data_IF_291000222198
#
_entry.id   IF_291000222198
#
_cell.length_a   1.000
_cell.length_b   1.000
_cell.length_c   1.000
_cell.angle_alpha   90.00
_cell.angle_beta   90.00
_cell.angle_gamma   90.00
#
_symmetry.space_group_name_H-M   'P 1'
#
loop_
_entity.id
_entity.type
_entity.pdbx_description
1 polymer ?
#
# COMPACT_ATOMS: atom_id res chain seq x y z
N UNK A 1 95.68 -10.95 -23.91
CA UNK A 1 94.83 -11.01 -24.86
C UNK A 1 92.95 -11.79 -24.06
N UNK A 2 93.15 -12.99 -24.47
CA UNK A 2 92.38 -14.37 -24.01
C UNK A 2 91.60 -14.01 -22.67
N UNK A 3 92.38 -13.22 -21.83
CA UNK A 3 91.42 -13.02 -20.07
C UNK A 3 90.57 -11.54 -20.55
N UNK A 4 90.70 -10.72 -21.13
CA UNK A 4 89.91 -9.61 -21.72
C UNK A 4 89.15 -9.75 -22.66
N UNK A 5 88.99 -10.70 -23.77
CA UNK A 5 88.12 -11.87 -24.42
C UNK A 5 86.80 -12.40 -23.29
N UNK A 6 87.44 -12.83 -22.35
CA UNK A 6 86.39 -13.44 -21.29
C UNK A 6 85.65 -13.13 -20.64
N UNK A 7 86.33 -11.54 -20.38
CA UNK A 7 85.83 -10.54 -19.23
C UNK A 7 84.84 -9.86 -20.07
N UNK A 8 85.04 -9.56 -21.49
CA UNK A 8 83.96 -9.08 -22.43
C UNK A 8 83.00 -9.66 -22.40
N UNK A 9 82.84 -10.96 -22.68
CA UNK A 9 82.19 -12.02 -22.80
C UNK A 9 80.75 -11.72 -21.84
N UNK A 10 81.51 -12.01 -20.71
CA UNK A 10 80.65 -12.44 -19.36
C UNK A 10 79.95 -10.73 -19.22
N UNK A 11 80.60 -9.71 -18.95
CA UNK A 11 79.77 -8.69 -19.37
C UNK A 11 78.32 -8.31 -20.06
N UNK A 12 78.70 -8.54 -21.48
CA UNK A 12 77.75 -8.91 -22.51
C UNK A 12 76.52 -10.27 -21.88
N UNK A 13 76.81 -11.13 -21.65
CA UNK A 13 75.84 -11.90 -20.94
C UNK A 13 75.26 -10.99 -19.84
N UNK A 14 75.88 -10.66 -18.72
CA UNK A 14 75.32 -9.84 -17.72
C UNK A 14 74.50 -8.95 -18.15
N UNK A 15 74.73 -8.26 -19.11
CA UNK A 15 74.07 -7.23 -19.80
C UNK A 15 72.97 -7.49 -20.15
N UNK A 16 72.49 -8.79 -20.70
CA UNK A 16 71.46 -9.64 -21.39
C UNK A 16 70.76 -9.57 -20.62
N UNK A 17 70.81 -10.73 -19.66
CA UNK A 17 70.91 -11.47 -18.20
C UNK A 17 69.62 -10.03 -17.62
N UNK A 18 70.24 -8.85 -17.28
CA UNK A 18 69.67 -7.91 -16.43
C UNK A 18 68.74 -7.21 -17.40
N UNK A 19 68.59 -6.97 -18.54
CA UNK A 19 67.69 -6.78 -19.49
C UNK A 19 66.44 -7.62 -19.94
N UNK A 20 66.89 -8.94 -19.75
CA UNK A 20 65.61 -10.19 -19.29
C UNK A 20 65.09 -9.64 -18.54
N UNK A 21 65.54 -9.86 -17.31
CA UNK A 21 65.05 -9.23 -15.77
C UNK A 21 64.11 -8.29 -15.53
N UNK A 22 64.74 -7.12 -16.36
CA UNK A 22 64.21 -6.03 -16.24
C UNK A 22 62.78 -5.87 -17.26
N UNK A 23 63.13 -6.24 -18.39
CA UNK A 23 61.73 -6.94 -18.74
C UNK A 23 60.43 -7.75 -18.27
N UNK A 24 60.97 -8.50 -17.86
CA UNK A 24 60.28 -10.00 -17.18
C UNK A 24 59.50 -8.70 -16.04
N UNK A 25 60.55 -8.13 -15.12
CA UNK A 25 59.81 -7.34 -13.97
C UNK A 25 59.15 -6.49 -14.52
N UNK A 26 59.16 -5.57 -15.70
CA UNK A 26 58.70 -4.67 -15.80
C UNK A 26 57.07 -5.57 -16.71
N UNK A 27 56.61 -6.15 -17.14
CA UNK A 27 55.63 -7.21 -17.76
C UNK A 27 55.01 -7.65 -16.21
N UNK A 28 55.61 -8.22 -15.36
CA UNK A 28 54.69 -9.09 -14.26
C UNK A 28 54.96 -8.19 -12.58
N UNK A 29 55.16 -6.77 -12.77
CA UNK A 29 55.34 -6.50 -11.90
C UNK A 29 55.14 -4.75 -12.00
N UNK A 30 54.97 -4.06 -12.91
CA UNK A 30 54.96 -2.54 -13.79
C UNK A 30 53.74 -2.22 -14.57
N UNK A 31 52.87 -3.09 -13.67
CA UNK A 31 51.10 -2.89 -13.77
C UNK A 31 50.80 -1.66 -13.14
N UNK A 32 50.21 -0.36 -14.54
CA UNK A 32 49.41 0.51 -13.80
C UNK A 32 47.58 0.15 -13.01
N UNK A 33 47.92 0.41 -11.79
CA UNK A 33 46.51 0.19 -11.19
C UNK A 33 45.41 1.29 -11.61
N UNK A 34 44.47 1.10 -11.46
CA UNK A 34 43.01 1.74 -11.49
C UNK A 34 41.88 1.95 -10.74
N UNK A 35 41.77 2.87 -10.18
CA UNK A 35 40.13 2.95 -9.05
C UNK A 35 39.36 2.39 -9.68
N UNK A 36 38.75 1.54 -8.57
CA UNK A 36 37.38 0.55 -9.29
C UNK A 36 36.09 1.71 -9.16
N UNK A 37 35.79 1.91 -10.29
CA UNK A 37 34.07 3.21 -10.37
C UNK A 37 33.38 2.18 -9.64
N UNK A 38 32.41 3.02 -9.19
CA UNK A 38 31.49 2.83 -8.70
C UNK A 38 30.20 2.43 -9.99
N UNK A 39 29.42 0.96 -10.58
CA UNK A 39 29.00 0.48 -11.12
C UNK A 39 27.27 0.20 -10.35
N UNK A 40 27.23 0.44 -9.76
CA UNK A 40 26.20 -0.13 -8.75
C UNK A 40 24.79 0.74 -9.19
N UNK A 41 23.95 -0.08 -9.79
CA UNK A 41 22.85 0.85 -10.53
C UNK A 41 22.74 0.87 -11.88
N UNK A 42 23.80 0.72 -12.69
CA UNK A 42 24.15 0.86 -13.52
C UNK A 42 23.91 -0.73 -14.69
N UNK A 43 23.40 -0.42 -15.96
CA UNK A 43 22.86 -1.76 -16.98
C UNK A 43 24.63 -2.50 -16.99
N UNK A 44 23.80 -3.50 -17.04
CA UNK A 44 25.86 -4.86 -16.69
C UNK A 44 26.20 -4.55 -18.14
N UNK A 45 25.82 -4.13 -19.44
CA UNK A 45 26.24 -4.47 -20.49
C UNK A 45 27.42 -2.70 -20.36
N UNK A 46 26.71 -1.85 -19.94
CA UNK A 46 27.76 -0.24 -19.82
C UNK A 46 28.76 -0.31 -18.65
N UNK A 47 28.48 -1.09 -17.42
CA UNK A 47 29.58 -1.42 -16.95
C UNK A 47 30.81 -2.20 -17.07
N UNK A 48 30.22 -3.34 -17.88
CA UNK A 48 30.97 -4.18 -18.43
C UNK A 48 31.80 -3.62 -19.63
N UNK A 49 31.32 -2.80 -20.35
CA UNK A 49 32.64 -1.93 -20.98
C UNK A 49 33.45 -0.83 -20.48
N UNK A 50 32.61 -0.19 -19.39
CA UNK A 50 33.59 0.31 -18.40
C UNK A 50 34.71 -0.04 -18.08
N UNK A 51 34.23 -1.36 -17.47
CA UNK A 51 35.62 -2.26 -17.10
C UNK A 51 36.95 -2.55 -18.00
N UNK A 52 36.26 -2.59 -19.42
CA UNK A 52 37.04 -3.25 -20.08
C UNK A 52 37.83 -1.92 -20.83
N UNK A 53 37.40 -0.81 -20.77
CA UNK A 53 38.38 0.49 -20.54
C UNK A 53 39.10 1.05 -20.18
N UNK A 54 39.09 0.26 -18.42
CA UNK A 54 39.46 0.67 -17.60
C UNK A 54 41.02 -0.65 -17.73
N UNK A 55 41.06 -1.40 -18.17
CA UNK A 55 41.75 -2.75 -18.82
C UNK A 55 41.46 -4.02 -17.67
N UNK A 56 40.32 -3.86 -17.35
CA UNK A 56 40.01 -5.04 -16.14
C UNK A 56 39.23 -5.79 -16.98
N UNK A 57 39.07 -7.25 -16.44
CA UNK A 57 38.13 -8.26 -16.85
C UNK A 57 36.98 -8.54 -16.39
N UNK A 58 35.94 -7.84 -17.01
CA UNK A 58 34.76 -8.14 -16.30
C UNK A 58 33.93 -9.55 -16.17
N UNK A 59 33.69 -10.31 -15.43
CA UNK A 59 32.79 -11.30 -15.00
C UNK A 59 31.61 -11.36 -14.30
N UNK A 60 30.62 -11.56 -15.07
CA UNK A 60 28.89 -11.08 -14.43
C UNK A 60 28.84 -12.78 -14.04
N UNK A 61 27.71 -12.78 -12.94
CA UNK A 61 27.53 -13.39 -12.15
C UNK A 61 26.06 -13.04 -11.81
N UNK A 62 24.80 -13.65 -12.53
CA UNK A 62 23.60 -13.35 -12.33
C UNK A 62 22.98 -14.07 -10.93
N UNK A 63 22.46 -13.10 -10.48
CA UNK A 63 21.51 -12.89 -8.83
C UNK A 63 20.16 -13.32 -8.93
N UNK A 64 19.16 -14.19 -8.76
CA UNK A 64 17.94 -13.98 -8.38
C UNK A 64 17.62 -12.94 -7.60
N UNK A 65 17.24 -11.80 -7.75
CA UNK A 65 16.37 -11.08 -7.73
C UNK A 65 15.02 -9.95 -8.28
N UNK A 66 14.39 -9.47 -7.38
CA UNK A 66 13.14 -9.14 -7.88
C UNK A 66 12.63 -7.91 -8.91
N UNK A 67 14.29 -7.25 -8.87
CA UNK A 67 14.72 -5.44 -9.49
C UNK A 67 14.48 -5.85 -11.02
N UNK A 68 14.71 -4.77 -11.62
CA UNK A 68 14.56 -4.78 -13.27
C UNK A 68 16.11 -5.61 -13.87
N UNK A 69 16.01 -6.83 -14.64
CA UNK A 69 17.22 -7.86 -15.24
C UNK A 69 18.05 -6.83 -15.54
N UNK A 70 19.06 -7.76 -15.68
CA UNK A 70 20.40 -7.04 -15.85
C UNK A 70 21.61 -5.50 -15.46
N UNK A 71 20.53 -5.59 -14.33
CA UNK A 71 21.41 -4.16 -13.74
C UNK A 71 22.26 -4.43 -12.79
N UNK A 72 23.56 -3.84 -12.23
CA UNK A 72 24.29 -4.43 -11.30
C UNK A 72 23.82 -4.32 -9.72
N UNK A 73 23.80 -5.17 -9.15
CA UNK A 73 23.44 -5.24 -7.77
C UNK A 73 24.84 -5.35 -6.42
N UNK A 74 25.91 -5.82 -7.35
CA UNK A 74 26.77 -5.40 -6.71
C UNK A 74 28.43 -5.73 -7.31
N UNK A 75 29.16 -5.24 -7.24
CA UNK A 75 30.30 -5.72 -7.38
C UNK A 75 31.78 -5.97 -6.27
N UNK A 76 32.56 -6.54 -7.47
CA UNK A 76 33.96 -7.00 -6.54
C UNK A 76 35.35 -6.60 -7.68
N UNK A 77 35.88 -5.90 -7.07
CA UNK A 77 36.45 -5.35 -6.28
C UNK A 77 35.31 -3.94 -5.68
N UNK A 78 35.38 -3.38 -4.36
CA UNK A 78 34.34 -2.39 -3.91
C UNK A 78 34.55 -0.93 -5.00
N UNK A 79 33.53 -0.44 -4.90
CA UNK A 79 33.79 1.18 -5.38
C UNK A 79 34.92 2.01 -4.64
N UNK A 80 36.23 2.12 -5.25
CA UNK A 80 37.16 3.23 -4.72
C UNK A 80 38.45 2.69 -4.29
N UNK A 81 38.10 1.16 -4.77
CA UNK A 81 39.50 0.32 -4.39
C UNK A 81 40.21 0.35 -5.42
N UNK A 82 41.94 0.01 -5.57
CA UNK A 82 43.13 0.09 -6.60
C UNK A 82 42.90 -1.37 -6.82
N UNK A 83 43.05 -1.44 -8.15
CA UNK A 83 42.70 -2.57 -9.45
C UNK A 83 43.92 -2.62 -9.91
N UNK A 84 44.91 -3.70 -10.32
CA UNK A 84 45.65 -3.86 -11.23
C UNK A 84 44.80 -4.50 -12.12
N UNK A 85 45.42 -3.30 -13.45
CA UNK A 85 45.24 -3.63 -14.89
C UNK A 85 45.42 -5.12 -15.41
N UNK A 86 44.13 -6.03 -15.85
CA UNK A 86 44.39 -7.55 -16.16
C UNK A 86 43.38 -8.33 -14.95
N UNK A 87 43.29 -7.73 -13.76
CA UNK A 87 42.72 -8.64 -12.53
C UNK A 87 40.95 -8.49 -13.41
N UNK A 88 40.07 -9.40 -12.79
CA UNK A 88 38.90 -9.70 -12.69
C UNK A 88 37.97 -9.46 -11.68
N UNK A 89 36.98 -8.62 -12.12
CA UNK A 89 35.97 -7.77 -11.67
C UNK A 89 34.93 -8.22 -11.80
N UNK A 90 34.30 -8.87 -10.74
CA UNK A 90 33.06 -9.63 -10.82
C UNK A 90 31.70 -8.38 -10.74
N UNK A 91 30.58 -8.96 -11.48
CA UNK A 91 29.33 -7.96 -11.09
C UNK A 91 28.30 -8.59 -11.07
N UNK A 92 27.80 -8.44 -9.84
CA UNK A 92 26.74 -9.33 -9.57
C UNK A 92 25.34 -8.48 -9.92
N UNK A 93 24.84 -9.28 -11.20
CA UNK A 93 23.79 -8.37 -11.72
C UNK A 93 22.61 -9.34 -11.26
N UNK A 94 21.16 -8.60 -11.39
CA UNK A 94 20.12 -8.48 -11.03
C UNK A 94 19.53 -9.65 -12.45
N UNK A 95 19.37 -10.76 -11.67
CA UNK A 95 18.60 -11.83 -12.90
C UNK A 95 16.92 -11.76 -12.70
N UNK A 96 16.57 -12.21 -13.88
CA UNK A 96 15.04 -12.04 -14.19
C UNK A 96 14.29 -12.70 -13.30
N UNK A 97 14.53 -13.35 -12.44
CA UNK A 97 14.13 -14.42 -11.48
C UNK A 97 12.82 -15.24 -12.34
N UNK A 98 12.73 -16.08 -11.85
CA UNK A 98 11.38 -16.89 -12.49
C UNK A 98 10.28 -16.44 -11.66
N UNK A 99 9.27 -15.29 -13.23
CA UNK A 99 8.52 -14.73 -12.83
C UNK A 99 6.99 -15.75 -13.56
N UNK A 100 5.98 -15.35 -13.16
CA UNK A 100 4.76 -16.18 -13.53
C UNK A 100 3.63 -14.85 -13.29
N UNK A 101 2.83 -15.63 -14.51
CA UNK A 101 1.85 -14.67 -15.50
C UNK A 101 0.92 -14.38 -14.04
N UNK A 102 0.55 -12.77 -13.96
CA UNK A 102 -0.43 -12.95 -13.05
C UNK A 102 -1.80 -13.29 -13.65
N UNK A 103 -2.74 -13.67 -13.14
CA UNK A 103 -4.01 -14.02 -13.60
C UNK A 103 -5.34 -12.57 -13.77
N UNK A 104 -5.87 -12.63 -14.51
CA UNK A 104 -6.60 -11.45 -14.98
C UNK A 104 -7.99 -12.10 -13.97
N UNK A 105 -8.13 -11.18 -12.64
CA UNK A 105 -9.39 -11.43 -11.92
C UNK A 105 -10.48 -10.20 -12.21
N UNK A 106 -10.26 -9.31 -13.02
CA UNK A 106 -11.39 -8.45 -13.07
C UNK A 106 -12.72 -8.42 -13.57
N UNK A 107 -13.40 -7.84 -13.19
CA UNK A 107 -14.79 -8.67 -13.80
C UNK A 107 -15.76 -9.89 -13.08
N UNK A 108 -14.66 -10.69 -12.27
CA UNK A 108 -14.95 -11.45 -11.54
C UNK A 108 -15.71 -10.93 -10.23
N UNK A 109 -16.50 -12.23 -9.77
CA UNK A 109 -16.86 -12.15 -8.56
C UNK A 109 -16.02 -12.18 -7.27
N UNK A 110 -15.70 -11.11 -6.30
CA UNK A 110 -14.55 -11.60 -5.62
C UNK A 110 -13.98 -12.74 -4.85
N UNK A 111 -15.08 -13.70 -4.27
CA UNK A 111 -14.52 -14.80 -4.06
C UNK A 111 -14.45 -15.49 -4.96
N UNK A 112 -14.96 -15.69 -6.11
CA UNK A 112 -14.07 -16.05 -7.30
C UNK A 112 -12.94 -15.52 -7.87
N UNK A 113 -12.54 -14.60 -7.57
CA UNK A 113 -11.11 -13.86 -7.79
C UNK A 113 -10.11 -14.27 -6.63
N UNK A 114 -10.45 -14.34 -5.22
CA UNK A 114 -9.73 -14.90 -4.31
C UNK A 114 -9.01 -16.29 -4.70
N UNK A 115 -10.03 -17.05 -4.76
CA UNK A 115 -9.54 -18.44 -5.20
C UNK A 115 -8.84 -18.84 -6.27
N UNK A 116 -9.22 -17.96 -7.77
CA UNK A 116 -7.99 -17.75 -9.02
C UNK A 116 -6.39 -17.18 -8.36
N UNK A 117 -6.43 -16.00 -7.33
CA UNK A 117 -5.01 -15.74 -6.80
C UNK A 117 -4.38 -17.06 -6.10
N UNK A 118 -4.90 -17.38 -5.26
CA UNK A 118 -4.44 -18.52 -4.39
C UNK A 118 -4.29 -19.64 -5.41
N UNK A 119 -4.63 -20.45 -6.52
CA UNK A 119 -4.87 -21.25 -7.17
C UNK A 119 -3.40 -21.22 -7.89
N UNK A 120 -3.34 -19.64 -8.11
CA UNK A 120 -2.20 -19.47 -9.17
C UNK A 120 -1.31 -19.40 -8.58
N UNK A 121 -0.76 -19.09 -7.59
CA UNK A 121 0.36 -19.20 -6.41
C UNK A 121 0.97 -17.75 -5.67
N UNK A 122 -0.47 -17.28 -6.02
CA UNK A 122 -0.04 -15.77 -5.57
C UNK A 122 -1.14 -15.36 -4.36
N UNK A 123 -0.94 -14.35 -3.41
CA UNK A 123 -1.06 -14.26 -2.06
C UNK A 123 -2.33 -12.72 -2.48
N UNK A 124 -3.30 -13.18 -1.51
CA UNK A 124 -4.24 -11.96 -1.67
C UNK A 124 -3.76 -11.10 -0.95
N UNK A 125 -3.98 -9.81 -1.01
CA UNK A 125 -3.84 -8.25 -0.82
C UNK A 125 -4.66 -7.96 -0.03
N UNK A 126 -4.63 -6.17 0.04
CA UNK A 126 -5.66 -5.30 0.87
C UNK A 126 -6.63 -5.37 -0.12
N UNK A 127 -8.07 -5.29 0.26
CA UNK A 127 -9.22 -4.70 -0.45
C UNK A 127 -9.51 -3.40 0.15
N UNK A 128 -9.61 -2.88 -1.16
CA UNK A 128 -10.01 -1.30 -1.39
C UNK A 128 -11.49 -1.77 -1.71
N UNK A 129 -12.68 -1.13 -1.53
CA UNK A 129 -13.89 -0.89 -1.80
C UNK A 129 -15.03 0.02 -2.31
N UNK A 130 -15.33 0.49 -3.04
CA UNK A 130 -15.84 2.10 -3.82
C UNK A 130 -17.44 2.02 -4.56
N UNK A 131 -18.03 2.86 -4.42
CA UNK A 131 -19.40 2.88 -4.99
C UNK A 131 -18.84 2.92 -6.37
N UNK A 132 -19.38 1.85 -7.80
CA UNK A 132 -19.42 2.59 -8.92
C UNK A 132 -20.69 1.98 -9.44
N UNK A 133 -21.45 3.24 -10.16
CA UNK A 133 -22.36 2.56 -10.64
C UNK A 133 -22.90 1.61 -12.13
N UNK A 134 -21.62 1.58 -12.32
CA UNK A 134 -21.33 0.74 -13.62
C UNK A 134 -21.07 -0.83 -13.31
N UNK A 135 -20.66 -0.89 -12.76
CA UNK A 135 -19.73 -2.41 -12.43
C UNK A 135 -21.29 -2.98 -10.89
N UNK A 136 -21.39 -4.21 -11.10
CA UNK A 136 -22.27 -4.52 -10.25
C UNK A 136 -21.76 -4.75 -8.66
N UNK A 137 -22.36 -5.07 -7.73
CA UNK A 137 -21.92 -5.16 -6.32
C UNK A 137 -21.12 -6.30 -6.07
N UNK A 138 -19.75 -6.23 -5.41
CA UNK A 138 -19.22 -7.84 -5.03
C UNK A 138 -17.63 -7.56 -5.91
N UNK A 139 -18.36 -7.50 -7.84
CA UNK A 139 -17.57 -7.43 -8.80
C UNK A 139 -16.19 -6.81 -8.35
N UNK A 140 -15.24 -7.58 -9.04
CA UNK A 140 -13.83 -6.43 -9.20
C UNK A 140 -13.37 -5.80 -10.06
N UNK A 141 -12.84 -4.55 -9.89
CA UNK A 141 -13.22 -3.36 -10.66
C UNK A 141 -11.59 -3.20 -11.14
N UNK A 142 -10.53 -3.66 -10.28
CA UNK A 142 -8.77 -3.27 -10.68
C UNK A 142 -8.31 -4.41 -9.28
N UNK A 143 -7.40 -4.64 -10.04
CA UNK A 143 -6.17 -5.60 -9.42
C UNK A 143 -4.93 -4.74 -9.26
N UNK A 144 -3.85 -4.75 -8.39
CA UNK A 144 -2.68 -4.44 -8.43
C UNK A 144 -1.72 -5.58 -7.72
N UNK A 145 -0.52 -6.10 -8.70
CA UNK A 145 -0.46 -5.19 -10.00
C UNK A 145 -1.56 -6.16 -10.61
N UNK A 146 -1.26 -4.84 -12.29
CA UNK A 146 -2.13 -5.00 -13.03
C UNK A 146 -2.13 -6.07 -13.66
N UNK A 147 -2.55 -7.42 -14.48
CA UNK A 147 -2.35 -8.04 -15.35
C UNK A 147 -2.95 -7.01 -16.75
N UNK A 148 -2.00 -8.10 -18.21
CA UNK A 148 -0.80 -9.21 -17.96
C UNK A 148 0.04 -8.81 -17.02
N UNK A 149 0.57 -8.66 -16.08
CA UNK A 149 1.95 -9.00 -15.77
C UNK A 149 2.44 -9.60 -15.08
N UNK A 150 4.05 -9.74 -15.60
CA UNK A 150 5.09 -10.92 -15.08
C UNK A 150 5.02 -10.81 -13.57
N UNK A 151 4.87 -11.21 -12.86
CA UNK A 151 5.59 -10.77 -11.08
C UNK A 151 5.77 -12.27 -10.52
N UNK A 152 7.13 -11.93 -9.09
CA UNK A 152 7.05 -13.13 -8.41
C UNK A 152 6.57 -13.47 -8.32
N UNK A 153 6.42 -15.19 -7.94
CA UNK A 153 5.52 -16.19 -6.82
C UNK A 153 5.39 -15.48 -5.52
N UNK A 154 4.14 -15.58 -5.09
CA UNK A 154 3.48 -15.10 -3.40
C UNK A 154 3.77 -13.56 -3.59
N UNK A 155 3.60 -12.81 -4.48
CA UNK A 155 3.58 -11.58 -4.69
C UNK A 155 1.69 -11.69 -4.29
N UNK A 156 1.56 -10.05 -3.66
CA UNK A 156 0.39 -9.52 -2.68
C UNK A 156 -0.39 -9.22 -4.26
N UNK A 157 -1.48 -9.50 -4.35
CA UNK A 157 -2.36 -8.92 -4.80
C UNK A 157 -3.63 -8.50 -4.49
N UNK A 158 -3.48 -7.20 -4.62
CA UNK A 158 -4.41 -5.96 -3.98
C UNK A 158 -5.81 -6.00 -4.92
N UNK A 159 -6.99 -5.60 -4.56
CA UNK A 159 -8.31 -5.67 -5.32
C UNK A 159 -8.98 -4.64 -4.55
N UNK A 160 -9.82 -3.92 -5.55
CA UNK A 160 -10.41 -2.91 -5.78
C UNK A 160 -11.83 -3.30 -5.92
N UNK A 161 -12.84 -3.86 -5.28
CA UNK A 161 -14.19 -3.73 -5.36
C UNK A 161 -15.38 -3.12 -5.68
N UNK A 162 -16.10 -3.33 -6.68
CA UNK A 162 -17.65 -2.44 -6.48
C UNK A 162 -18.12 -2.73 -5.08
N UNK A 163 -19.06 -1.94 -4.49
CA UNK A 163 -20.63 -1.75 -3.70
C UNK A 163 -21.17 -1.57 -4.55
N UNK A 164 -21.82 -1.36 -5.54
CA UNK A 164 -22.65 -0.62 -6.78
C UNK A 164 -22.94 0.95 -6.88
N UNK A 165 -23.97 0.75 -7.04
CA UNK A 165 -24.42 2.48 -7.71
C UNK A 165 -24.36 2.98 -6.15
N UNK A 166 -24.40 4.75 -6.25
CA UNK A 166 -24.63 5.05 -4.88
C UNK A 166 -25.76 5.76 -5.16
N UNK A 167 -26.70 5.36 -4.06
CA UNK A 167 -28.42 5.12 -3.84
C UNK A 167 -28.44 6.04 -2.41
N UNK A 168 -28.13 7.49 -2.99
CA UNK A 168 -28.97 8.59 -2.38
C UNK A 168 -27.99 9.36 -1.08
N UNK A 169 -28.34 10.44 -0.80
CA UNK A 169 -27.79 11.43 0.40
C UNK A 169 -27.28 10.93 1.40
N UNK A 170 -25.80 10.37 2.10
CA UNK A 170 -25.69 9.66 2.95
C UNK A 170 -25.94 7.90 3.00
N UNK A 171 -25.81 7.62 1.36
CA UNK A 171 -26.05 6.18 0.67
C UNK A 171 -26.27 5.09 2.67
N UNK A 172 -27.60 5.33 2.69
CA UNK A 172 -28.21 4.35 3.49
C UNK A 172 -29.46 3.76 2.67
N UNK A 173 -29.37 2.74 3.04
CA UNK A 173 -30.50 2.24 2.90
C UNK A 173 -31.45 0.80 3.45
N UNK A 174 -32.46 0.67 3.85
CA UNK A 174 -32.57 -0.55 4.79
C UNK A 174 -32.21 -1.54 3.84
N UNK A 175 -31.33 -2.49 5.41
CA UNK A 175 -30.73 -3.60 5.25
C UNK A 175 -32.48 -4.76 4.55
N UNK A 176 -31.79 -5.46 3.66
CA UNK A 176 -32.86 -6.59 3.58
C UNK A 176 -33.18 -7.67 4.39
N UNK A 177 -34.09 -8.35 4.51
CA UNK A 177 -34.66 -9.12 5.60
C UNK A 177 -33.81 -10.75 4.63
N UNK A 178 -33.38 -10.75 5.77
CA UNK A 178 -32.77 -12.21 4.77
C UNK A 178 -33.27 -13.49 5.54
N UNK A 179 -33.51 -13.55 6.41
CA UNK A 179 -34.32 -14.32 7.75
C UNK A 179 -35.05 -15.22 7.01
N UNK A 180 -34.84 -16.65 7.00
CA UNK A 180 -35.64 -17.64 6.61
C UNK A 180 -34.99 -17.78 5.05
N UNK A 181 -34.07 -17.20 4.89
CA UNK A 181 -33.78 -17.59 3.45
C UNK A 181 -32.19 -18.84 3.71
N UNK A 182 -31.95 -19.03 2.68
CA UNK A 182 -30.73 -20.54 2.70
C UNK A 182 -29.79 -19.51 2.93
N UNK A 183 -28.48 -20.02 3.62
CA UNK A 183 -27.24 -18.75 3.43
C UNK A 183 -26.38 -18.53 2.65
N UNK A 184 -27.21 -19.35 1.15
CA UNK A 184 -26.28 -18.98 -0.31
C UNK A 184 -27.31 -18.13 -0.82
N UNK A 185 -28.37 -18.59 -0.82
CA UNK A 185 -29.24 -17.50 -1.16
C UNK A 185 -29.24 -15.98 -0.80
N UNK A 186 -29.03 -16.05 0.85
CA UNK A 186 -28.70 -14.62 1.77
C UNK A 186 -27.95 -14.34 1.70
N UNK A 187 -26.46 -14.90 1.11
CA UNK A 187 -25.17 -13.90 0.40
C UNK A 187 -25.50 -13.27 -0.93
N UNK A 188 -26.39 -14.10 -1.69
CA UNK A 188 -26.56 -13.35 -3.06
C UNK A 188 -27.57 -11.89 -3.24
N UNK A 189 -28.37 -12.14 -2.57
CA UNK A 189 -29.33 -11.22 -1.70
C UNK A 189 -28.50 -9.80 -1.52
N UNK A 190 -27.41 -10.03 -0.47
CA UNK A 190 -26.93 -9.37 0.70
C UNK A 190 -25.61 -8.48 -0.32
N UNK A 191 -25.01 -9.48 -1.54
CA UNK A 191 -24.13 -8.72 -2.38
C UNK A 191 -25.36 -7.98 -3.66
N UNK A 192 -26.44 -8.17 -4.13
CA UNK A 192 -26.87 -7.34 -5.00
C UNK A 192 -27.54 -6.35 -4.41
N UNK A 193 -27.32 -6.29 -3.19
CA UNK A 193 -27.91 -5.21 -2.56
C UNK A 193 -27.03 -4.19 -1.93
N UNK A 194 -25.69 -4.49 -2.63
CA UNK A 194 -24.06 -4.01 -2.04
C UNK A 194 -23.58 -3.99 -0.50
N UNK A 195 -24.03 -5.21 -0.15
CA UNK A 195 -23.41 -5.52 1.38
C UNK A 195 -23.26 -6.86 1.52
N UNK A 196 -22.44 -6.85 2.40
CA UNK A 196 -21.14 -8.02 2.50
C UNK A 196 -21.54 -8.52 3.55
N UNK A 197 -21.66 -9.96 3.34
CA UNK A 197 -21.52 -11.37 4.47
C UNK A 197 -20.40 -11.60 4.79
N UNK A 198 -19.49 -10.77 5.99
CA UNK A 198 -18.68 -11.20 6.11
C UNK A 198 -18.20 -12.63 7.21
N UNK A 199 -18.93 -12.95 7.96
CA UNK A 199 -19.28 -13.83 8.87
C UNK A 199 -20.65 -14.74 9.00
N UNK A 200 -20.67 -16.05 9.01
CA UNK A 200 -21.64 -16.48 9.47
C UNK A 200 -20.86 -17.76 10.59
N UNK A 201 -21.89 -17.09 11.42
CA UNK A 201 -22.07 -17.16 12.80
C UNK A 201 -23.08 -18.61 12.87
N UNK A 202 -22.73 -19.75 13.18
CA UNK A 202 -23.37 -21.00 13.30
C UNK A 202 -24.07 -21.35 14.48
N UNK A 203 -25.30 -21.38 14.87
CA UNK A 203 -26.02 -21.60 16.29
C UNK A 203 -26.70 -23.31 15.70
N UNK A 204 -25.89 -23.84 17.02
CA UNK A 204 -26.61 -25.22 17.80
C UNK A 204 -28.02 -25.37 18.15
N UNK A 205 -29.10 -25.43 16.96
CA UNK A 205 -30.66 -25.20 17.31
C UNK A 205 -31.22 -26.35 15.86
N UNK A 206 -32.18 -27.13 16.77
CA UNK A 206 -33.30 -27.33 16.19
C UNK A 206 -34.11 -26.92 15.69
N UNK A 207 -34.54 -25.99 16.09
CA UNK A 207 -35.85 -25.10 15.73
C UNK A 207 -36.00 -24.86 15.01
N UNK A 208 -34.55 -24.87 14.05
CA UNK A 208 -34.72 -24.07 12.65
C UNK A 208 -33.98 -25.13 11.24
N UNK A 209 -34.34 -25.47 10.21
CA UNK A 209 -33.62 -26.09 9.27
C UNK A 209 -31.89 -25.86 9.37
N UNK A 210 -31.24 -26.84 8.58
CA UNK A 210 -30.07 -26.55 8.81
C UNK A 210 -29.63 -25.68 7.39
N UNK A 211 -28.55 -24.37 7.82
CA UNK A 211 -28.24 -23.49 6.87
C UNK A 211 -29.45 -22.16 6.72
N UNK A 212 -30.22 -22.37 6.99
CA UNK A 212 -31.37 -20.81 7.07
C UNK A 212 -30.67 -19.93 7.92
N UNK A 213 -30.67 -19.04 7.76
CA UNK A 213 -30.36 -17.64 8.28
C UNK A 213 -31.50 -17.24 9.52
N UNK A 214 -31.04 -17.23 10.95
CA UNK A 214 -32.35 -16.99 11.57
C UNK A 214 -32.13 -15.47 11.51
N UNK A 215 -31.18 -15.25 11.44
CA UNK A 215 -30.96 -13.64 12.12
C UNK A 215 -29.94 -12.92 11.10
N UNK A 216 -29.87 -11.65 11.37
CA UNK A 216 -28.45 -11.03 10.71
C UNK A 216 -28.39 -9.83 11.46
N UNK A 217 -27.05 -9.15 11.79
CA UNK A 217 -26.17 -8.28 12.27
C UNK A 217 -25.89 -7.21 11.28
N UNK A 218 -26.16 -5.76 11.33
CA UNK A 218 -27.41 -5.16 11.63
C UNK A 218 -28.72 -6.41 11.88
N UNK A 219 -29.76 -6.11 12.39
CA UNK A 219 -30.88 -6.67 12.43
C UNK A 219 -31.65 -6.28 10.78
N UNK A 220 -32.34 -6.69 9.98
CA UNK A 220 -33.05 -6.86 8.50
C UNK A 220 -34.16 -5.46 8.92
N UNK A 221 -34.42 -4.56 8.07
CA UNK A 221 -34.81 -3.51 7.94
C UNK A 221 -34.04 -2.39 8.82
N UNK A 222 -33.09 -2.67 9.59
CA UNK A 222 -32.05 -1.21 9.96
C UNK A 222 -31.50 -0.66 8.69
N UNK A 223 -31.12 0.67 9.44
CA UNK A 223 -30.70 1.70 8.04
C UNK A 223 -28.99 1.18 8.18
N UNK A 224 -28.43 1.17 7.16
CA UNK A 224 -27.07 0.25 6.61
C UNK A 224 -26.33 1.32 5.52
N UNK A 225 -25.29 1.87 5.90
CA UNK A 225 -24.41 2.19 4.58
C UNK A 225 -24.19 0.94 3.42
N UNK A 226 -24.72 1.60 2.25
CA UNK A 226 -23.57 0.39 1.18
C UNK A 226 -22.56 0.14 1.47
N UNK A 227 -22.10 -1.13 1.24
CA UNK A 227 -20.48 -1.73 1.89
C UNK A 227 -20.54 -2.01 2.72
N UNK A 228 -21.65 -2.05 3.57
CA UNK A 228 -21.27 -2.42 5.21
C UNK A 228 -21.74 -3.87 5.58
N UNK A 229 -20.40 -4.23 6.57
CA UNK A 229 -20.55 -5.96 6.74
C UNK A 229 -21.65 -6.00 7.22
N UNK A 230 -22.57 -7.37 7.29
CA UNK A 230 -23.45 -7.86 8.14
C UNK A 230 -23.11 -9.76 8.14
N UNK A 231 -23.10 -9.57 9.44
CA UNK A 231 -22.87 -10.72 9.75
C UNK A 231 -24.74 -11.87 9.58
N UNK A 232 -24.09 -12.88 9.16
CA UNK A 232 -25.22 -13.71 9.02
C UNK A 232 -25.36 -15.32 10.20
N UNK A 233 -26.44 -15.25 11.30
CA UNK A 233 -26.51 -16.02 12.28
C UNK A 233 -27.67 -17.05 11.49
N UNK A 234 -26.85 -18.17 11.18
CA UNK A 234 -27.54 -19.74 10.57
C UNK A 234 -27.24 -20.67 11.42
N UNK A 235 -28.37 -21.41 11.65
CA UNK A 235 -28.82 -22.67 12.30
C UNK A 235 -27.84 -23.97 11.95
N UNK A 236 -27.06 -24.49 12.66
CA UNK A 236 -26.64 -26.00 12.24
C UNK A 236 -27.24 -27.31 11.96
N UNK A 237 -28.48 -26.96 12.75
CA UNK A 237 -28.85 -28.30 12.96
C UNK A 237 -28.61 -28.98 13.94
N UNK A 238 -28.08 -28.92 14.68
CA UNK A 238 -27.70 -29.49 15.87
C UNK A 238 -28.37 -29.61 17.05
N UNK A 239 -28.55 -30.61 17.88
CA UNK A 239 -28.70 -30.12 18.68
C UNK A 239 -27.62 -29.05 19.94
N UNK A 240 -28.49 -28.21 20.73
CA UNK A 240 -27.35 -27.50 21.78
C UNK A 240 -26.93 -28.73 22.72
N UNK A 241 -25.77 -28.93 22.74
CA UNK A 241 -25.12 -29.61 23.86
C UNK A 241 -25.48 -28.74 25.53
N UNK A 242 -26.12 -29.92 26.30
CA UNK A 242 -26.42 -29.45 27.44
C UNK A 242 -25.04 -29.75 28.29
N UNK A 243 -24.64 -29.12 29.09
CA UNK A 243 -23.59 -28.92 29.47
C UNK A 243 -24.67 -29.23 30.76
N UNK A 244 -23.83 -30.77 31.05
CA UNK A 244 -24.60 -31.56 32.18
C UNK A 244 -23.80 -31.02 33.30
N UNK A 245 -24.51 -30.07 34.47
CA UNK A 245 -23.99 -29.39 35.53
C UNK A 245 -23.93 -30.88 36.49
N UNK A 246 -22.77 -31.20 36.83
CA UNK A 246 -22.59 -32.57 38.02
C UNK A 246 -23.48 -31.81 39.09
N UNK A 247 -24.48 -32.27 39.42
CA UNK A 247 -25.42 -32.37 40.76
C UNK A 247 -24.82 -32.86 42.37
N UNK A 248 -23.99 -32.39 43.36
CA UNK A 248 -23.58 -32.34 44.40
C UNK A 248 -24.46 -31.86 45.21
N UNK A 249 -25.42 -33.17 45.31
CA UNK A 249 -26.40 -33.05 46.51
C UNK A 249 -25.60 -32.10 47.73
N UNK A 250 -26.08 -31.60 48.39
CA UNK A 250 -25.52 -31.43 50.15
C UNK A 250 -27.00 -31.09 50.57
N UNK A 251 -27.76 -32.04 51.69
CA UNK A 251 -28.51 -31.79 52.32
C UNK A 251 -28.51 -30.84 53.54
N UNK A 252 -29.97 -30.22 53.52
CA UNK A 252 -30.44 -29.00 54.18
C UNK A 252 -30.07 -29.93 55.57
N UNK A 253 -30.54 -28.63 57.08
CA UNK A 253 -31.57 -29.06 57.25
C UNK A 253 -32.02 -27.32 57.65
N UNK A 254 -33.52 -27.47 58.24
CA UNK A 254 -34.61 -26.58 58.65
C UNK A 254 -34.12 -25.59 59.43
N UNK A 255 -34.88 -24.04 59.73
CA UNK A 255 -35.90 -23.91 60.38
C UNK A 255 -36.70 -22.75 60.05
N UNK A 256 -37.83 -23.07 60.18
CA UNK A 256 -38.70 -21.73 61.01
C UNK A 256 -38.38 -20.44 60.18
N UNK A 257 -39.33 -20.13 59.20
CA UNK A 257 -41.54 -19.07 59.37
C UNK A 257 -41.72 -18.72 60.81
N UNK A 258 -42.67 -17.72 61.14
CA UNK A 258 -42.85 -16.71 60.29
C UNK A 258 -43.14 -15.21 61.14
N UNK A 259 -43.11 -14.24 60.45
CA UNK A 259 -44.67 -13.21 60.54
C UNK A 259 -44.23 -11.72 60.30
N UNK A 260 -45.14 -11.11 60.33
CA UNK A 260 -45.36 -9.38 59.89
C UNK A 260 -44.97 -8.93 58.79
N UNK A 261 -45.73 -8.55 57.21
CA UNK A 261 -45.98 -7.04 57.59
C UNK A 261 -46.09 -6.08 58.11
N UNK A 262 -45.59 -4.93 57.21
CA UNK A 262 -45.35 -3.60 57.36
C UNK A 262 -45.32 -2.81 56.11
N UNK A 263 -46.39 -2.14 55.85
CA UNK A 263 -46.88 -0.87 54.90
C UNK A 263 -47.00 0.65 55.59
N UNK A 264 -46.73 1.33 55.47
CA UNK A 264 -46.62 2.96 55.96
C UNK A 264 -45.21 3.12 56.95
N UNK A 265 -45.16 4.36 56.69
CA UNK A 265 -45.35 6.16 55.55
C UNK A 265 -44.26 6.66 55.95
N UNK A 266 -43.95 7.23 54.63
CA UNK A 266 -44.37 9.09 54.72
C UNK A 266 -43.78 9.88 56.07
N UNK A 267 -43.46 11.38 55.42
CA UNK A 267 -43.01 12.19 54.44
C UNK A 267 -42.35 13.33 55.02
N UNK A 268 -41.93 14.48 54.11
CA UNK A 268 -41.70 15.72 54.59
C UNK A 268 -40.24 16.00 54.68
N UNK A 269 -39.25 17.21 53.73
CA UNK A 269 -39.96 18.63 53.25
C UNK A 269 -38.68 19.32 52.98
N UNK A 270 -39.14 20.34 51.71
CA UNK A 270 -38.59 21.36 52.04
C UNK A 270 -37.38 22.47 51.82
N UNK A 271 -37.29 23.00 50.42
CA UNK A 271 -37.88 23.73 50.62
C UNK A 271 -37.09 24.46 49.22
N UNK A 272 -37.55 25.86 48.27
CA UNK A 272 -37.66 26.85 47.43
C UNK A 272 -35.85 26.78 47.06
N UNK A 273 -35.49 27.47 45.78
CA UNK A 273 -36.15 28.69 44.99
C UNK A 273 -35.91 28.71 43.60
N UNK A 274 -36.68 28.98 42.76
CA UNK A 274 -36.76 29.41 40.96
C UNK A 274 -35.78 31.01 40.92
N UNK A 275 -34.89 31.11 39.90
CA UNK A 275 -36.10 31.66 38.77
C UNK A 275 -34.26 31.85 37.40
N UNK A 276 -34.32 31.23 36.39
CA UNK A 276 -35.21 32.05 35.04
C UNK A 276 -34.44 32.96 34.72
N UNK A 277 -33.23 32.58 33.45
CA UNK A 277 -33.49 33.51 32.32
C UNK A 277 -32.52 33.19 31.34
N UNK A 278 -33.01 32.28 29.95
CA UNK A 278 -33.41 33.52 28.70
C UNK A 278 -32.30 33.35 27.80
N UNK A 279 -32.47 32.62 26.65
CA UNK A 279 -31.95 33.15 25.32
C UNK A 279 -32.17 34.37 24.65
N UNK A 280 -31.30 34.75 23.89
CA UNK A 280 -31.45 35.41 22.45
C UNK A 280 -30.06 35.55 21.68
N UNK A 281 -30.31 35.38 20.14
CA UNK A 281 -29.60 35.64 19.29
C UNK A 281 -29.35 36.89 18.51
N UNK A 282 -27.83 37.39 17.69
CA UNK A 282 -27.95 38.51 17.37
C UNK A 282 -27.09 37.96 15.89
N UNK A 283 -27.76 38.56 14.46
CA UNK A 283 -26.97 38.95 13.60
C UNK A 283 -26.94 40.31 13.33
N UNK A 284 -26.31 41.49 12.18
CA UNK A 284 -25.41 41.61 11.69
C UNK A 284 -24.36 42.64 11.53
N UNK A 285 -23.30 43.14 11.09
CA UNK A 285 -22.91 44.01 10.73
C UNK A 285 -21.24 44.04 10.11
N UNK A 286 -21.13 45.18 8.69
CA UNK A 286 -20.32 45.68 7.91
C UNK A 286 -18.72 46.07 8.29
N UNK A 287 -17.72 46.57 7.67
CA UNK A 287 -16.38 46.76 7.08
C UNK A 287 -15.45 47.57 7.75
N UNK A 288 -13.99 47.55 7.80
CA UNK A 288 -12.82 49.17 8.05
C UNK A 288 -13.13 49.54 8.85
N UNK A 289 -11.64 50.08 9.26
CA UNK A 289 -10.41 50.67 8.39
C UNK A 289 -9.16 49.94 8.53
N UNK A 290 -8.34 50.68 7.60
CA UNK A 290 -6.40 50.43 7.09
C UNK A 290 -6.20 51.47 8.54
N UNK A 291 -4.56 51.30 8.70
CA UNK A 291 -3.49 51.88 8.19
C UNK A 291 -2.69 51.47 9.77
N UNK A 292 -0.98 52.04 10.13
CA UNK A 292 -0.74 52.31 8.68
C UNK A 292 0.70 51.17 8.44
N UNK A 293 1.60 51.85 7.32
CA UNK A 293 2.39 51.07 6.50
C UNK A 293 3.83 51.29 6.95
N UNK A 294 4.84 50.28 7.40
CA UNK A 294 6.29 50.84 7.38
C UNK A 294 6.37 49.83 6.09
N UNK A 295 7.70 50.54 5.78
CA UNK A 295 8.52 50.19 4.61
C UNK A 295 9.50 49.55 4.54
N UNK A 296 10.00 49.06 3.91
CA UNK A 296 11.76 48.35 3.65
C UNK A 296 11.93 47.88 4.85
N UNK A 297 12.46 46.29 4.46
CA UNK A 297 13.80 45.73 3.76
C UNK A 297 13.71 44.34 2.99
N UNK A 298 13.82 44.63 1.64
CA UNK A 298 12.84 43.45 0.88
C UNK A 298 14.19 42.49 1.56
N UNK A 299 13.86 41.38 1.64
CA UNK A 299 14.73 40.13 1.64
C UNK A 299 13.73 39.44 -0.04
N UNK A 300 14.53 39.47 -0.91
CA UNK A 300 13.88 38.53 -2.06
C UNK A 300 13.81 36.80 -1.61
N UNK A 301 12.55 37.04 -1.90
CA UNK A 301 12.31 35.75 -1.57
C UNK A 301 12.10 35.01 -2.20
N UNK A 302 12.89 33.91 -2.61
CA UNK A 302 13.48 32.72 -3.83
C UNK A 302 12.16 32.40 -4.09
N UNK A 303 11.64 32.30 -5.57
CA UNK A 303 10.59 31.55 -6.11
C UNK A 303 10.56 30.31 -6.39
N UNK A 304 10.73 29.34 -5.70
CA UNK A 304 10.54 28.16 -5.57
C UNK A 304 9.78 27.31 -6.50
N UNK A 305 9.76 26.03 -7.54
CA UNK A 305 8.92 25.64 -7.90
C UNK A 305 8.96 24.23 -7.11
N UNK A 306 7.85 23.89 -7.57
CA UNK A 306 7.34 22.56 -7.21
C UNK A 306 7.28 21.56 -8.31
N UNK A 307 7.90 21.04 -8.20
CA UNK A 307 7.61 19.85 -9.96
C UNK A 307 6.94 18.47 -9.25
N UNK A 308 5.80 18.33 -9.38
CA UNK A 308 4.95 17.11 -9.08
C UNK A 308 4.65 16.56 -10.22
N UNK A 309 4.98 15.36 -10.13
CA UNK A 309 4.64 14.31 -10.78
C UNK A 309 3.86 13.40 -10.58
N UNK A 310 2.61 13.19 -11.16
CA UNK A 310 1.44 12.03 -10.75
C UNK A 310 1.21 11.44 -12.07
N UNK A 311 1.82 9.83 -12.04
CA UNK A 311 1.65 9.17 -12.71
C UNK A 311 -0.22 8.70 -12.19
N UNK A 312 -1.29 8.89 -13.41
CA UNK A 312 -2.47 8.36 -13.29
C UNK A 312 -2.71 6.82 -13.37
N UNK A 313 -3.33 6.35 -11.94
CA UNK A 313 -3.23 4.88 -12.49
C UNK A 313 -3.67 4.38 -13.53
N UNK A 314 -3.16 3.41 -13.88
CA UNK A 314 -4.39 2.61 -15.17
C UNK A 314 -5.72 2.45 -14.52
N UNK A 315 -6.98 3.66 -15.27
CA UNK A 315 -8.65 3.42 -14.54
C UNK A 315 -8.65 2.57 -15.95
N UNK A 316 -9.91 2.09 -15.75
CA UNK A 316 -10.99 1.34 -16.84
C UNK A 316 -11.78 2.42 -17.55
N UNK A 317 -11.77 3.71 -16.81
CA UNK A 317 -12.29 4.73 -17.85
C UNK A 317 -12.02 6.27 -17.27
N UNK A 318 -12.15 7.37 -18.15
CA UNK A 318 -11.51 8.72 -17.79
C UNK A 318 -12.07 8.49 -16.20
N UNK A 319 -11.70 9.68 -15.25
CA UNK A 319 -12.03 10.25 -14.39
C UNK A 319 -11.34 11.60 -14.32
N UNK A 320 -12.11 12.45 -13.66
CA UNK A 320 -11.33 13.57 -13.19
C UNK A 320 -10.49 13.86 -12.23
N UNK A 321 -9.32 14.52 -12.23
CA UNK A 321 -8.13 14.42 -11.96
C UNK A 321 -7.95 16.06 -11.32
N UNK A 322 -8.05 16.16 -10.19
CA UNK A 322 -7.93 17.94 -9.23
C UNK A 322 -6.59 17.73 -8.64
N UNK A 323 -5.81 18.87 -8.91
CA UNK A 323 -4.94 18.92 -8.20
C UNK A 323 -4.69 20.46 -7.91
N UNK A 324 -4.62 20.53 -6.36
CA UNK A 324 -4.88 21.77 -5.27
C UNK A 324 -3.43 21.91 -4.62
N UNK A 325 -3.43 23.34 -4.97
CA UNK A 325 -2.04 24.22 -3.95
C UNK A 325 -2.86 24.72 -2.54
N UNK A 326 -2.35 24.55 -1.42
CA UNK A 326 -2.34 25.57 -0.68
C UNK A 326 -1.23 25.85 -0.12
N UNK A 327 -1.28 27.15 -0.01
CA UNK A 327 0.12 28.07 0.53
C UNK A 327 -0.87 29.47 1.42
N UNK A 328 0.72 29.96 1.75
CA UNK A 328 0.08 31.16 2.61
C UNK A 328 -1.32 32.16 2.07
N UNK A 329 -1.16 32.18 1.00
CA UNK A 329 -2.26 32.92 -0.21
C UNK A 329 -3.91 32.27 -0.04
N UNK A 330 -3.87 30.76 0.38
CA UNK A 330 -5.12 29.99 0.26
C UNK A 330 -5.16 28.68 -0.18
N UNK A 331 -6.05 28.20 -0.41
CA UNK A 331 -6.36 26.90 -1.31
C UNK A 331 -6.54 27.63 -2.82
N UNK A 332 -6.00 26.84 -3.97
CA UNK A 332 -6.08 27.07 -5.18
C UNK A 332 -6.43 25.34 -6.21
N UNK A 333 -6.70 25.29 -6.65
CA UNK A 333 -6.63 24.33 -7.81
C UNK A 333 -5.89 25.14 -9.11
N UNK A 334 -4.79 24.10 -9.33
CA UNK A 334 -3.67 24.01 -10.09
C UNK A 334 -3.97 23.27 -11.32
N UNK A 335 -4.40 22.33 -11.04
CA UNK A 335 -4.73 21.49 -12.43
C UNK A 335 -6.52 20.74 -11.97
N UNK A 336 -6.99 20.58 -13.20
CA UNK A 336 -8.33 20.00 -13.33
C UNK A 336 -9.07 19.43 -14.85
N UNK A 337 -8.96 17.94 -15.11
CA UNK A 337 -9.10 17.68 -16.00
C UNK A 337 -9.82 15.93 -16.18
N UNK A 338 -10.38 15.47 -16.98
CA UNK A 338 -10.75 14.16 -17.14
C UNK A 338 -9.44 13.92 -17.79
N UNK A 339 -8.56 12.50 -17.34
CA UNK A 339 -8.00 11.87 -17.47
C UNK A 339 -7.79 10.47 -17.90
N UNK A 340 -6.96 9.76 -18.73
CA UNK A 340 -7.18 8.85 -19.41
C UNK A 340 -6.31 7.85 -18.19
N UNK A 341 -6.29 6.71 -17.87
CA UNK A 341 -5.10 5.50 -16.95
C UNK A 341 -3.82 5.25 -17.91
N UNK A 342 -2.93 5.47 -17.06
CA UNK A 342 -1.55 5.83 -17.39
C UNK A 342 -0.77 7.05 -18.41
N UNK A 343 -1.90 7.99 -17.50
CA UNK A 343 -1.24 9.30 -18.50
C UNK A 343 -0.41 9.94 -17.57
N UNK A 344 0.66 10.60 -17.50
CA UNK A 344 2.10 11.14 -16.93
C UNK A 344 1.57 12.54 -16.50
N UNK A 345 1.53 13.07 -15.43
CA UNK A 345 1.33 14.93 -15.55
C UNK A 345 2.22 14.93 -14.64
N UNK A 346 2.90 16.15 -15.34
CA UNK A 346 4.17 17.12 -14.81
C UNK A 346 3.72 18.77 -14.73
N UNK A 347 3.54 18.93 -13.34
CA UNK A 347 2.87 20.47 -13.10
C UNK A 347 4.48 21.03 -12.07
N UNK A 348 4.50 22.46 -12.63
CA UNK A 348 5.73 23.30 -12.02
C UNK A 348 4.69 24.33 -11.13
N UNK A 349 4.70 24.19 -10.17
CA UNK A 349 3.87 24.99 -8.98
C UNK A 349 4.95 26.00 -8.40
N UNK A 350 5.16 26.96 -8.54
CA UNK A 350 5.56 28.38 -7.81
C UNK A 350 5.26 28.44 -6.73
N UNK A 351 5.74 28.78 -5.05
CA UNK A 351 5.42 28.81 -4.09
C UNK A 351 7.11 29.25 -3.62
N UNK A 352 6.42 30.24 -2.52
CA UNK A 352 7.63 31.24 -1.73
C UNK A 352 7.70 31.19 -0.18
N UNK A 353 7.31 30.29 0.27
CA UNK A 353 7.17 29.70 1.87
C UNK A 353 6.93 28.32 1.85
N UNK A 354 6.21 27.67 2.14
CA UNK A 354 5.49 26.41 2.07
C UNK A 354 4.34 25.80 1.60
N UNK A 355 4.59 24.84 0.20
CA UNK A 355 2.66 24.69 -0.11
C UNK A 355 2.96 23.16 0.12
N UNK A 356 1.70 23.17 0.29
CA UNK A 356 0.95 21.93 0.32
C UNK A 356 0.55 21.23 -1.06
N UNK A 357 0.97 20.20 -1.82
CA UNK A 357 0.05 20.18 -2.93
C UNK A 357 -0.74 18.60 -2.24
N UNK A 358 -2.47 18.44 -3.07
CA UNK A 358 -3.34 17.49 -2.90
C UNK A 358 -3.71 17.18 -3.94
N UNK A 359 -3.75 15.79 -4.18
CA UNK A 359 -4.23 15.32 -5.74
C UNK A 359 -5.68 14.24 -4.87
N UNK A 360 -6.59 14.88 -5.99
CA UNK A 360 -7.91 14.12 -6.10
C UNK A 360 -8.46 13.56 -7.74
N UNK A 361 -8.55 12.31 -6.95
CA UNK A 361 -9.00 11.74 -8.59
C UNK A 361 -9.86 11.07 -8.58
N UNK A 362 -11.23 11.44 -9.23
CA UNK A 362 -12.41 11.07 -9.11
C UNK A 362 -13.41 11.79 -7.94
N UNK A 363 -12.85 12.97 -7.64
CA UNK A 363 -13.03 13.29 -6.31
C UNK A 363 -12.88 12.78 -4.86
N UNK A 364 -12.25 12.05 -4.87
CA UNK A 364 -11.69 11.34 -3.75
C UNK A 364 -10.04 11.68 -3.56
N UNK A 365 -10.04 11.79 -2.06
CA UNK A 365 -8.11 12.61 -2.09
C UNK A 365 -7.33 11.20 -2.52
N UNK A 366 -6.13 11.17 -2.61
CA UNK A 366 -5.07 10.03 -3.45
C UNK A 366 -3.83 10.32 -2.35
N UNK A 367 -3.52 11.58 -2.42
CA UNK A 367 -2.26 11.80 -2.37
C UNK A 367 -2.02 13.27 -2.04
N UNK A 368 -1.23 13.69 -1.05
CA UNK A 368 -0.18 14.87 -0.79
C UNK A 368 1.08 14.91 -0.66
N UNK A 369 1.72 15.99 -1.11
CA UNK A 369 3.11 16.40 -0.54
C UNK A 369 3.42 17.48 0.04
N UNK A 370 4.89 17.87 0.65
CA UNK A 370 4.66 18.96 1.16
C UNK A 370 5.86 19.62 0.69
N UNK A 371 6.30 20.85 0.35
CA UNK A 371 7.32 21.54 -0.12
C UNK A 371 7.55 22.66 0.82
N UNK A 372 9.04 23.24 1.11
CA UNK A 372 9.64 23.55 2.28
C UNK A 372 10.84 25.02 1.75
#
# INVERSE_FOLDING_TARGET
MRRWISLSLLAVLLVLICSGLTILYFVFFGGSSVMMPDLTGESAIVAMERLQQLGLLPKVEEVDSYGEPGVVLEQLPKAGEKVKRGRIAILKVSGSGERFALPDIRGMQYESALKKIEEAGFVAGDVVRIYDKDVPPGVVIAQSPAAPSLVPMKTRVNVLVSLGPNVGKGNVFPLPDVAGMNVNEAKKVLSEAGLFAKNVEYVDTTSTERDIVMATKPKGGSQVTGGSQVTLVVSSGRAPQRQIAVAQQEKAPAVSKPVAVQESEQPKQENSAAQKEQAKPAKPVQPLPQAPQDKETGEQKENKQAKVRYPVPPLSRPLKLEIKAIDKQGERTVFSKDVKGGEYITLNIPYTDQLVVTVYLGGEFVWEERYF
#
